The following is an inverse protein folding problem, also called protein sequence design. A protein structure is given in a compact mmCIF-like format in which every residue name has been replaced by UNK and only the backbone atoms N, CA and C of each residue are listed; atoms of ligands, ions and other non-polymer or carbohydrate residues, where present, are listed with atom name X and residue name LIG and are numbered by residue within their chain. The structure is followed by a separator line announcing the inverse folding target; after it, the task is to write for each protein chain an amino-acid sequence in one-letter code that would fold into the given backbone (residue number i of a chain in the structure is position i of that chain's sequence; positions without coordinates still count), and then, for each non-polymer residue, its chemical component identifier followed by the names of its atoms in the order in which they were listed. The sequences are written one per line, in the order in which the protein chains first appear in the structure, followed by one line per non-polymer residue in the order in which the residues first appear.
data_IF_578624402003
#
_entry.id   IF_578624402003
#
_cell.length_a   1.000
_cell.length_b   1.000
_cell.length_c   1.000
_cell.angle_alpha   90.00
_cell.angle_beta   90.00
_cell.angle_gamma   90.00
#
_symmetry.space_group_name_H-M   'P 1'
#
loop_
_entity.id
_entity.type
_entity.pdbx_description
1 polymer ?
#
# COMPACT_ATOMS: atom_id res chain seq x y z
N UNK A 1 -53.99 -28.23 -36.55
CA UNK A 1 -54.01 -29.56 -35.93
C UNK A 1 -53.30 -29.64 -34.60
N UNK A 2 -54.06 -28.64 -33.22
CA UNK A 2 -53.31 -28.70 -32.28
C UNK A 2 -54.22 -30.24 -31.13
N UNK A 3 -53.23 -31.27 -30.65
CA UNK A 3 -53.40 -31.95 -30.03
C UNK A 3 -52.36 -32.83 -29.02
N UNK A 4 -52.80 -32.42 -27.52
CA UNK A 4 -51.59 -32.10 -26.46
C UNK A 4 -50.91 -33.58 -25.71
N UNK A 5 -50.62 -32.93 -24.32
CA UNK A 5 -50.61 -34.19 -23.58
C UNK A 5 -49.63 -35.67 -23.62
N UNK A 6 -48.43 -35.11 -22.93
CA UNK A 6 -47.99 -35.59 -21.63
C UNK A 6 -47.09 -34.68 -21.14
N UNK A 7 -47.82 -34.10 -20.14
CA UNK A 7 -46.97 -33.59 -18.90
C UNK A 7 -46.08 -34.89 -18.20
N UNK A 8 -44.90 -34.23 -18.02
CA UNK A 8 -44.24 -35.16 -17.22
C UNK A 8 -42.94 -33.64 -16.54
N UNK A 9 -44.22 -33.56 -15.19
CA UNK A 9 -43.15 -32.41 -14.23
C UNK A 9 -42.08 -33.46 -14.09
N UNK A 10 -40.81 -33.01 -14.10
CA UNK A 10 -40.40 -33.96 -13.27
C UNK A 10 -39.47 -32.86 -12.35
N UNK A 11 -39.06 -33.38 -11.37
CA UNK A 11 -39.21 -32.74 -9.93
C UNK A 11 -38.09 -31.99 -9.52
N UNK A 12 -38.24 -30.56 -9.25
CA UNK A 12 -36.81 -30.09 -8.68
C UNK A 12 -36.02 -30.78 -7.50
N UNK A 13 -34.67 -31.13 -7.52
CA UNK A 13 -34.05 -31.41 -6.19
C UNK A 13 -33.14 -30.52 -6.87
N UNK A 14 -32.69 -29.14 -6.05
CA UNK A 14 -31.71 -28.10 -5.63
C UNK A 14 -30.78 -28.84 -4.71
N UNK A 15 -29.75 -29.50 -5.01
CA UNK A 15 -28.24 -30.01 -4.47
C UNK A 15 -27.77 -28.72 -3.68
N UNK A 16 -28.23 -27.65 -2.86
CA UNK A 16 -27.34 -27.15 -2.15
C UNK A 16 -26.43 -27.51 -1.67
N UNK A 17 -25.23 -28.22 -2.03
CA UNK A 17 -23.71 -28.40 -1.02
C UNK A 17 -23.32 -27.00 -0.28
N UNK A 18 -23.88 -27.26 1.17
CA UNK A 18 -23.62 -26.65 1.79
C UNK A 18 -22.44 -27.41 2.41
N UNK A 19 -20.95 -26.45 2.06
CA UNK A 19 -19.95 -27.13 1.92
C UNK A 19 -20.21 -26.48 3.58
N UNK A 20 -20.05 -26.91 4.54
CA UNK A 20 -19.21 -26.75 6.00
C UNK A 20 -17.82 -26.43 6.16
N UNK A 21 -17.37 -25.02 5.33
CA UNK A 21 -16.26 -24.54 5.83
C UNK A 21 -15.88 -24.74 7.31
N UNK A 22 -15.10 -26.10 7.54
CA UNK A 22 -14.96 -25.75 9.36
C UNK A 22 -13.42 -24.75 9.18
N UNK A 23 -14.04 -24.01 9.51
CA UNK A 23 -13.21 -22.84 10.66
C UNK A 23 -12.04 -23.63 12.00
N UNK A 24 -10.96 -24.38 11.75
CA UNK A 24 -10.41 -24.89 12.87
C UNK A 24 -9.95 -23.28 13.24
N UNK A 25 -10.19 -23.14 14.52
CA UNK A 25 -9.76 -22.24 15.32
C UNK A 25 -8.18 -22.57 15.56
N UNK A 26 -7.13 -22.88 14.55
CA UNK A 26 -5.78 -22.91 15.12
C UNK A 26 -5.21 -21.34 15.29
N UNK A 27 -4.99 -21.48 16.84
CA UNK A 27 -4.29 -20.51 17.36
C UNK A 27 -2.97 -20.46 16.59
N UNK A 28 -2.46 -19.09 16.06
CA UNK A 28 -1.55 -19.10 15.05
C UNK A 28 -1.91 -17.16 14.69
N UNK A 29 -0.76 -16.95 15.10
CA UNK A 29 -0.53 -15.02 14.53
C UNK A 29 -1.33 -14.76 13.57
N UNK A 30 -2.18 -13.75 13.82
CA UNK A 30 -2.23 -12.68 12.57
C UNK A 30 -1.20 -12.18 12.17
N UNK A 31 -0.83 -13.31 11.51
CA UNK A 31 0.33 -12.59 10.50
C UNK A 31 -0.28 -11.43 9.73
N UNK A 32 -0.61 -10.11 10.58
CA UNK A 32 -0.25 -9.13 9.09
C UNK A 32 0.63 -9.42 8.47
N UNK A 33 0.08 -9.63 7.41
CA UNK A 33 0.65 -8.92 5.94
C UNK A 33 0.26 -8.14 5.51
N UNK A 34 1.06 -7.08 5.85
CA UNK A 34 1.29 -5.74 5.49
C UNK A 34 1.83 -5.83 4.54
N UNK A 35 0.24 -5.79 3.30
CA UNK A 35 0.78 -6.22 1.54
C UNK A 35 1.15 -5.01 1.60
N UNK A 36 2.68 -4.95 1.31
CA UNK A 36 3.08 -4.04 1.07
C UNK A 36 3.34 -3.77 -0.52
N UNK A 37 2.12 -3.79 -1.17
CA UNK A 37 2.09 -3.75 -2.78
C UNK A 37 2.92 -3.07 -3.78
N UNK A 38 3.13 -1.95 -3.42
CA UNK A 38 3.94 -0.72 -3.41
C UNK A 38 5.29 -0.63 -2.84
N UNK A 39 6.32 -1.59 -2.44
CA UNK A 39 7.43 -1.48 -2.18
C UNK A 39 8.32 -0.43 -1.87
N UNK A 40 8.90 0.49 -1.29
CA UNK A 40 10.27 1.24 -1.42
C UNK A 40 11.19 0.11 -1.86
N UNK A 41 11.61 -0.31 -3.01
CA UNK A 41 12.46 -1.37 -3.28
C UNK A 41 14.10 -1.06 -3.21
N UNK A 42 14.25 0.26 -3.40
CA UNK A 42 15.38 0.60 -3.76
C UNK A 42 16.06 1.95 -2.60
N UNK A 43 16.10 1.57 -0.88
CA UNK A 43 16.45 2.51 -0.45
C UNK A 43 17.77 2.49 -0.39
N UNK A 44 18.27 3.73 -0.60
CA UNK A 44 20.06 4.02 -0.39
C UNK A 44 20.53 4.97 0.54
N UNK A 45 20.66 4.77 1.58
CA UNK A 45 21.55 5.43 2.61
C UNK A 45 22.59 6.05 1.82
N UNK A 46 22.95 7.03 1.16
CA UNK A 46 24.49 7.68 0.73
C UNK A 46 24.79 8.97 1.76
N UNK A 47 25.91 8.75 2.82
CA UNK A 47 26.15 9.83 3.47
C UNK A 47 26.57 9.23 4.34
N UNK A 48 28.38 9.89 5.22
CA UNK A 48 28.78 8.99 6.60
C UNK A 48 28.84 10.09 7.63
N UNK A 49 27.92 11.34 7.64
CA UNK A 49 27.64 12.55 8.48
C UNK A 49 26.62 12.01 9.41
N UNK A 50 26.76 12.55 10.15
CA UNK A 50 25.69 12.50 11.59
C UNK A 50 24.56 13.16 11.29
N UNK A 51 23.28 12.53 11.41
CA UNK A 51 22.11 13.51 10.54
C UNK A 51 21.75 14.03 12.19
N UNK A 52 21.18 15.22 11.51
CA UNK A 52 20.65 15.92 13.16
C UNK A 52 18.63 15.34 13.06
N UNK A 53 18.45 14.78 13.90
CA UNK A 53 16.79 14.46 14.04
C UNK A 53 15.40 15.46 13.97
N UNK A 54 15.69 16.71 14.32
CA UNK A 54 15.62 18.17 13.84
C UNK A 54 15.26 17.78 12.20
N UNK A 55 15.98 17.73 11.69
CA UNK A 55 16.60 17.85 9.66
C UNK A 55 16.02 16.79 9.49
N UNK A 56 16.21 15.50 9.98
CA UNK A 56 15.62 13.98 9.51
C UNK A 56 14.22 14.47 9.36
N UNK A 57 13.40 14.71 10.32
CA UNK A 57 11.49 15.41 10.84
C UNK A 57 11.50 16.31 9.45
N UNK A 58 12.02 17.23 9.69
CA UNK A 58 11.45 18.28 8.41
C UNK A 58 12.04 18.11 7.22
N UNK A 59 12.70 16.95 6.71
CA UNK A 59 12.92 16.65 5.91
C UNK A 59 12.27 15.63 5.40
N UNK A 60 11.55 14.43 5.89
CA UNK A 60 10.68 13.38 5.31
C UNK A 60 9.32 14.42 5.26
N UNK A 61 8.90 14.89 6.17
CA UNK A 61 7.93 16.35 5.81
C UNK A 61 8.26 16.94 4.94
N UNK A 62 8.79 17.14 3.87
CA UNK A 62 8.96 18.24 2.89
C UNK A 62 8.83 17.85 1.57
N UNK A 63 8.62 16.29 1.06
CA UNK A 63 8.70 16.22 -0.06
C UNK A 63 7.07 16.29 -0.59
N UNK A 64 7.03 16.11 -1.72
CA UNK A 64 6.13 16.62 -2.68
C UNK A 64 5.51 17.96 -2.79
N UNK A 65 6.48 19.27 -2.25
CA UNK A 65 6.33 20.58 -1.62
C UNK A 65 5.63 20.45 -0.02
N UNK A 66 5.80 19.53 0.42
CA UNK A 66 5.12 19.43 1.61
C UNK A 66 4.10 18.05 2.07
N UNK A 67 4.19 17.25 3.01
CA UNK A 67 3.33 16.81 3.35
C UNK A 67 3.03 16.84 4.65
N UNK A 68 2.88 17.75 5.03
CA UNK A 68 2.20 18.19 6.29
C UNK A 68 0.78 18.75 6.30
N UNK A 69 -0.19 18.67 7.09
CA UNK A 69 -1.60 19.16 7.06
C UNK A 69 -1.43 20.65 6.86
N UNK A 70 -2.50 21.16 5.58
CA UNK A 70 -3.52 20.34 5.38
C UNK A 70 -3.34 19.24 4.42
N UNK A 71 -1.79 18.94 3.61
CA UNK A 71 -1.22 18.36 2.39
C UNK A 71 -1.01 16.99 3.16
N UNK A 72 -1.90 15.93 3.14
CA UNK A 72 -1.61 14.47 3.45
C UNK A 72 -0.91 13.60 2.88
N UNK A 73 -0.81 14.04 1.22
CA UNK A 73 -0.26 13.03 0.67
C UNK A 73 0.56 13.59 -0.74
N UNK A 74 0.88 13.26 -1.50
CA UNK A 74 1.85 13.64 -2.98
C UNK A 74 0.46 12.93 -3.71
N UNK A 75 -0.14 13.98 -4.37
CA UNK A 75 -1.24 14.21 -5.37
C UNK A 75 -0.83 13.28 -6.94
N UNK A 76 -0.17 12.75 -6.81
CA UNK A 76 0.20 12.04 -8.07
C UNK A 76 0.67 12.92 -9.01
N UNK A 77 1.67 14.10 -8.42
CA UNK A 77 1.97 15.33 -9.41
C UNK A 77 3.58 14.75 -9.85
N UNK A 78 4.62 14.42 -9.07
CA UNK A 78 5.58 14.70 -9.09
C UNK A 78 6.02 13.08 -9.63
N UNK A 79 7.31 12.95 -10.61
CA UNK A 79 7.94 11.84 -10.94
C UNK A 79 8.87 11.74 -10.35
N UNK A 80 9.85 12.67 -9.35
CA UNK A 80 10.52 12.72 -8.25
C UNK A 80 10.36 13.85 -7.48
N UNK A 81 10.42 13.64 -6.15
CA UNK A 81 10.66 14.66 -5.44
C UNK A 81 11.86 14.46 -4.15
N UNK A 82 11.92 15.99 -3.87
CA UNK A 82 13.74 15.82 -2.52
C UNK A 82 12.91 16.59 -1.34
N UNK A 83 12.74 16.11 -0.12
CA UNK A 83 12.90 16.94 1.11
C UNK A 83 14.59 17.32 1.67
N UNK A 84 14.55 17.99 2.01
CA UNK A 84 15.78 18.49 2.45
C UNK A 84 15.44 19.43 3.53
N UNK A 85 16.96 19.46 5.05
CA UNK A 85 16.70 20.38 5.51
C UNK A 85 17.78 19.76 5.94
N UNK A 86 18.69 21.50 6.76
CA UNK A 86 20.41 20.74 6.99
C UNK A 86 20.77 19.84 6.82
N UNK A 87 20.98 18.80 7.57
CA UNK A 87 21.74 17.73 7.51
C UNK A 87 21.43 16.39 6.29
N UNK A 88 20.03 16.68 6.72
CA UNK A 88 19.03 15.24 5.86
C UNK A 88 18.51 15.77 4.62
N UNK A 89 18.36 14.90 3.69
CA UNK A 89 17.63 14.86 2.43
C UNK A 89 17.52 13.44 2.19
N UNK A 90 16.02 13.26 1.48
CA UNK A 90 15.35 12.37 1.18
C UNK A 90 15.05 12.56 -0.42
N UNK A 91 15.33 11.78 -1.47
CA UNK A 91 14.98 11.78 -2.35
C UNK A 91 13.87 10.01 -3.10
N UNK A 92 12.99 10.83 -3.37
CA UNK A 92 11.94 9.85 -3.92
C UNK A 92 11.57 9.39 -5.41
N UNK A 93 12.23 8.41 -5.70
CA UNK A 93 11.64 8.30 -7.25
C UNK A 93 10.68 7.15 -7.43
N UNK A 94 9.59 7.48 -8.95
CA UNK A 94 9.34 6.72 -9.61
C UNK A 94 9.75 5.73 -10.75
N UNK A 95 9.78 4.10 -10.27
CA UNK A 95 10.91 3.36 -10.58
C UNK A 95 10.43 3.18 -12.02
N UNK A 96 8.82 3.05 -12.44
CA UNK A 96 8.44 2.80 -13.46
C UNK A 96 8.08 3.53 -14.16
N UNK A 97 8.46 3.36 -15.66
CA UNK A 97 8.40 4.47 -16.48
C UNK A 97 6.96 4.70 -16.75
N UNK A 98 6.29 6.11 -16.61
CA UNK A 98 5.11 7.07 -16.79
C UNK A 98 4.25 7.27 -15.37
N UNK A 99 4.96 6.18 -14.60
CA UNK A 99 4.07 6.58 -13.23
C UNK A 99 4.69 7.72 -12.48
N UNK A 100 3.59 8.20 -11.41
CA UNK A 100 4.01 9.58 -10.59
C UNK A 100 4.24 8.89 -9.19
N UNK A 101 4.00 9.92 -8.10
CA UNK A 101 4.52 9.69 -7.19
C UNK A 101 3.03 9.74 -6.26
N UNK A 102 2.66 8.98 -5.83
CA UNK A 102 1.05 8.95 -5.04
C UNK A 102 1.17 8.18 -3.85
N UNK A 103 1.76 8.89 -2.44
CA UNK A 103 1.97 7.81 -1.41
C UNK A 103 1.77 9.34 -0.19
N UNK A 104 0.95 8.54 0.61
CA UNK A 104 0.38 9.43 1.72
C UNK A 104 1.54 9.32 2.83
N UNK A 105 1.15 10.42 3.49
CA UNK A 105 2.39 11.04 4.98
C UNK A 105 2.74 9.29 5.61
N UNK A 106 1.50 8.94 5.82
CA UNK A 106 1.61 7.52 7.32
C UNK A 106 2.81 6.65 6.90
N UNK A 107 2.49 6.21 5.15
CA UNK A 107 2.96 5.72 4.76
C UNK A 107 4.24 5.94 4.27
N UNK A 108 4.45 7.11 3.84
CA UNK A 108 6.00 7.40 3.81
C UNK A 108 6.97 7.23 5.32
N UNK A 109 6.38 7.99 6.50
CA UNK A 109 7.13 8.12 7.40
C UNK A 109 7.78 6.57 7.67
N UNK A 110 6.42 5.61 8.02
CA UNK A 110 6.63 4.73 7.78
C UNK A 110 7.74 3.66 7.15
N UNK A 111 7.92 4.14 5.83
CA UNK A 111 8.52 3.15 5.02
C UNK A 111 10.18 4.06 5.14
N UNK A 112 10.59 5.42 5.62
CA UNK A 112 11.33 6.06 5.96
C UNK A 112 12.12 5.69 7.06
N UNK A 113 11.34 4.87 8.50
CA UNK A 113 11.32 4.90 9.79
C UNK A 113 11.55 2.62 9.35
N UNK A 114 11.06 2.09 8.36
CA UNK A 114 11.74 0.61 8.37
C UNK A 114 13.05 0.79 7.51
N UNK A 115 13.38 1.82 7.25
CA UNK A 115 14.55 2.14 6.02
C UNK A 115 16.19 2.57 7.28
N UNK A 116 15.76 2.91 8.19
CA UNK A 116 16.66 3.46 9.61
C UNK A 116 17.29 1.94 10.33
N UNK A 117 17.00 0.87 10.11
CA UNK A 117 17.38 -0.40 10.53
C UNK A 117 18.66 -0.97 9.90
#
# INVERSE_FOLDING_TARGET
MYNPTTLLALLLTISATTTALSVNPTTGAILRTRHFEDSITNLKCSGTTKIDEHDMNVAVLSICGGIAKPKTQCEGNPKSTTGASGTAKFQLDATAAGSTINISKGRWEHCVDAARE
#
